data_IF_588971647267
#
_entry.id   IF_588971647267
#
_cell.length_a   1.000
_cell.length_b   1.000
_cell.length_c   1.000
_cell.angle_alpha   90.00
_cell.angle_beta   90.00
_cell.angle_gamma   90.00
#
_symmetry.space_group_name_H-M   'P 1'
#
loop_
_entity.id
_entity.type
_entity.pdbx_description
1 polymer ?
#
# COMPACT_ATOMS: atom_id res chain seq x y z
N UNK A 1 28.54 -9.35 -52.42
CA UNK A 1 29.47 -9.39 -50.89
C UNK A 1 29.53 -10.75 -50.20
N UNK A 2 30.61 -11.58 -50.07
CA UNK A 2 30.31 -12.50 -49.77
C UNK A 2 30.31 -12.60 -47.83
N UNK A 3 29.67 -12.89 -47.14
CA UNK A 3 29.39 -12.81 -45.63
C UNK A 3 30.60 -14.20 -45.22
N UNK A 4 31.70 -13.97 -44.23
CA UNK A 4 32.27 -14.58 -43.74
C UNK A 4 31.77 -15.52 -42.89
N UNK A 5 31.51 -17.25 -43.20
CA UNK A 5 31.20 -18.02 -42.31
C UNK A 5 31.44 -17.64 -40.85
N UNK A 6 32.57 -17.23 -40.06
CA UNK A 6 32.96 -16.38 -38.85
C UNK A 6 32.06 -15.47 -38.49
N UNK A 7 31.84 -14.83 -39.54
CA UNK A 7 30.71 -13.96 -39.36
C UNK A 7 29.47 -14.23 -39.18
N UNK A 8 28.85 -15.22 -40.12
CA UNK A 8 27.91 -15.74 -39.80
C UNK A 8 27.37 -16.52 -38.80
N UNK A 9 28.65 -17.14 -38.00
CA UNK A 9 28.48 -17.97 -36.76
C UNK A 9 28.31 -17.04 -35.77
N UNK A 10 29.62 -15.94 -35.87
CA UNK A 10 29.10 -15.09 -34.43
C UNK A 10 27.84 -14.51 -34.35
N UNK A 11 26.91 -13.93 -35.43
CA UNK A 11 25.87 -13.88 -35.48
C UNK A 11 24.74 -14.73 -34.77
N UNK A 12 24.73 -15.78 -35.54
CA UNK A 12 23.90 -16.72 -35.06
C UNK A 12 23.80 -17.03 -33.34
N UNK A 13 25.21 -17.18 -32.82
CA UNK A 13 25.56 -17.23 -31.51
C UNK A 13 24.44 -15.94 -30.67
N UNK A 14 24.76 -14.77 -31.15
CA UNK A 14 24.12 -13.79 -30.41
C UNK A 14 22.20 -14.43 -30.41
N UNK A 15 21.99 -14.99 -31.12
CA UNK A 15 20.27 -14.58 -31.22
C UNK A 15 20.03 -16.04 -30.26
N UNK A 16 20.60 -16.97 -30.15
CA UNK A 16 20.41 -18.19 -29.03
C UNK A 16 20.95 -17.62 -27.85
N UNK A 17 21.72 -16.81 -27.40
CA UNK A 17 22.35 -16.49 -26.20
C UNK A 17 21.25 -15.27 -25.82
N UNK A 18 20.24 -14.73 -26.78
CA UNK A 18 19.67 -13.48 -26.07
C UNK A 18 17.79 -13.98 -26.81
N UNK A 19 17.27 -14.84 -25.40
CA UNK A 19 16.05 -15.17 -25.02
C UNK A 19 15.74 -13.94 -25.30
N UNK A 20 14.54 -13.97 -26.44
CA UNK A 20 13.59 -13.13 -27.13
C UNK A 20 13.29 -11.81 -26.91
N UNK A 21 13.97 -11.03 -25.92
CA UNK A 21 14.09 -9.48 -25.59
C UNK A 21 12.73 -9.54 -25.03
N UNK A 22 11.85 -10.54 -24.40
CA UNK A 22 10.73 -10.56 -23.52
C UNK A 22 10.62 -9.69 -22.38
N UNK A 23 11.68 -8.81 -21.89
CA UNK A 23 11.69 -7.88 -21.03
C UNK A 23 11.57 -6.81 -21.60
N UNK A 24 11.90 -7.01 -22.75
CA UNK A 24 11.23 -5.42 -23.27
C UNK A 24 9.99 -5.70 -24.12
N UNK A 25 9.15 -6.58 -23.88
CA UNK A 25 7.78 -6.39 -24.54
C UNK A 25 7.22 -5.48 -23.11
N UNK A 26 6.29 -4.82 -23.66
CA UNK A 26 5.41 -3.55 -22.25
C UNK A 26 5.03 -4.99 -22.12
N UNK A 27 4.68 -4.74 -20.60
CA UNK A 27 4.27 -5.33 -19.56
C UNK A 27 2.84 -5.55 -19.20
N UNK A 28 2.02 -4.64 -20.19
CA UNK A 28 0.74 -3.83 -20.33
C UNK A 28 0.00 -5.30 -21.77
N UNK A 29 1.13 -6.12 -22.14
CA UNK A 29 0.48 -6.94 -23.04
C UNK A 29 0.60 -8.36 -22.41
N UNK A 30 1.28 -8.66 -21.79
CA UNK A 30 1.09 -9.58 -20.63
C UNK A 30 -0.17 -10.01 -19.83
N UNK A 31 -0.77 -8.99 -20.19
CA UNK A 31 -2.35 -9.13 -19.46
C UNK A 31 -3.02 -9.58 -20.19
N UNK A 32 -3.90 -11.00 -19.79
CA UNK A 32 -4.65 -11.70 -20.18
C UNK A 32 -5.58 -11.02 -20.49
N UNK A 33 -6.31 -11.01 -21.23
CA UNK A 33 -7.33 -10.18 -21.73
C UNK A 33 -8.51 -11.91 -21.18
N UNK A 34 -8.70 -12.37 -20.35
CA UNK A 34 -9.81 -13.15 -19.32
C UNK A 34 -10.57 -12.78 -18.90
N UNK A 35 -11.50 -13.21 -18.52
CA UNK A 35 -12.72 -12.73 -17.93
C UNK A 35 -12.12 -12.38 -16.09
N UNK A 36 -12.95 -11.21 -16.05
CA UNK A 36 -13.37 -10.14 -14.68
C UNK A 36 -11.68 -10.28 -14.06
N UNK A 37 -10.82 -9.22 -14.73
CA UNK A 37 -10.18 -8.34 -13.13
C UNK A 37 -11.36 -9.04 -12.18
N UNK A 38 -10.10 -9.36 -11.56
CA UNK A 38 -11.36 -9.79 -9.97
C UNK A 38 -11.49 -8.89 -9.40
N UNK A 39 -12.37 -8.77 -9.15
CA UNK A 39 -12.97 -7.55 -8.06
C UNK A 39 -12.38 -7.06 -6.91
N UNK A 40 -12.18 -5.79 -7.33
CA UNK A 40 -11.14 -5.18 -5.89
C UNK A 40 -12.06 -5.22 -4.74
N UNK A 41 -11.78 -6.23 -3.81
CA UNK A 41 -12.31 -6.71 -1.86
C UNK A 41 -11.84 -5.52 -1.08
N UNK A 42 -10.77 -5.39 -1.32
CA UNK A 42 -9.81 -4.99 0.19
C UNK A 42 -9.57 -3.40 -0.65
N UNK A 43 -9.88 -2.01 0.56
CA UNK A 43 -8.66 -0.94 1.16
C UNK A 43 -8.69 -0.66 1.93
N UNK A 44 -7.89 0.35 2.44
CA UNK A 44 -7.33 0.35 3.83
C UNK A 44 -7.29 2.09 3.90
N UNK A 45 -8.02 2.78 4.20
CA UNK A 45 -7.84 3.97 4.28
C UNK A 45 -7.41 4.88 5.53
N UNK A 46 -6.43 5.30 5.47
CA UNK A 46 -5.89 5.91 6.53
C UNK A 46 -6.09 7.98 6.79
N UNK A 47 -6.35 8.54 7.73
CA UNK A 47 -7.13 9.48 7.83
C UNK A 47 -5.65 10.34 8.86
N UNK A 48 -4.90 11.09 8.42
CA UNK A 48 -3.20 11.70 8.55
C UNK A 48 -4.04 13.01 10.21
N UNK A 49 -5.02 13.48 10.03
CA UNK A 49 -4.97 14.35 11.73
C UNK A 49 -5.57 13.47 12.37
N UNK A 50 -6.15 11.99 12.47
CA UNK A 50 -7.16 11.71 13.12
C UNK A 50 -8.61 12.16 12.90
N UNK A 51 -9.17 11.99 13.86
CA UNK A 51 -10.58 11.82 13.86
C UNK A 51 -11.11 12.83 14.94
N UNK A 52 -12.19 13.32 15.43
CA UNK A 52 -13.09 13.61 16.78
C UNK A 52 -13.28 12.49 17.13
N UNK A 53 -12.58 11.62 18.17
CA UNK A 53 -13.06 10.64 18.46
C UNK A 53 -14.19 10.20 19.49
N UNK A 54 -14.92 11.34 19.74
CA UNK A 54 -15.95 11.30 20.82
C UNK A 54 -17.26 10.84 19.05
N UNK A 55 -17.22 11.73 18.66
CA UNK A 55 -18.41 11.06 17.60
C UNK A 55 -17.69 10.47 16.38
N UNK A 56 -16.29 9.88 16.77
CA UNK A 56 -16.43 8.70 16.08
C UNK A 56 -16.56 7.36 16.38
N UNK A 57 -16.64 7.12 17.74
CA UNK A 57 -16.69 5.84 18.65
C UNK A 57 -18.05 5.95 19.39
N UNK A 58 -18.44 4.67 18.56
CA UNK A 58 -20.20 4.23 19.66
C UNK A 58 -19.80 3.82 21.19
N UNK A 59 -20.50 4.26 21.81
CA UNK A 59 -20.76 3.98 23.17
C UNK A 59 -21.10 3.05 23.91
N UNK A 60 -21.48 2.17 23.33
CA UNK A 60 -22.26 0.88 23.44
C UNK A 60 -21.12 0.05 22.22
N UNK A 61 -21.39 -1.29 22.74
CA UNK A 61 -20.55 -2.23 22.39
C UNK A 61 -21.93 -3.59 21.73
N UNK A 62 -21.46 -3.84 20.98
CA UNK A 62 -22.39 -5.30 20.44
C UNK A 62 -22.85 -4.46 18.94
N UNK A 63 -24.16 -5.48 18.36
CA UNK A 63 -24.15 -5.27 17.04
C UNK A 63 -25.41 -4.69 16.44
N UNK A 64 -26.18 -3.91 17.74
CA UNK A 64 -27.29 -2.87 17.19
C UNK A 64 -26.28 -2.01 18.32
N UNK A 65 -25.38 -1.00 18.05
CA UNK A 65 -24.55 0.21 17.90
C UNK A 65 -25.34 1.52 17.57
N UNK A 66 -25.63 2.81 18.34
CA UNK A 66 -26.06 3.91 17.62
C UNK A 66 -24.71 4.36 16.80
N UNK A 67 -25.01 4.72 15.34
CA UNK A 67 -24.06 5.20 14.65
C UNK A 67 -24.25 7.01 15.04
N UNK A 68 -22.86 7.05 15.75
CA UNK A 68 -22.48 8.24 15.88
C UNK A 68 -21.77 9.27 14.59
N UNK A 69 -22.18 10.67 14.70
CA UNK A 69 -22.42 11.48 13.38
C UNK A 69 -21.42 11.39 12.77
N UNK A 70 -20.22 10.93 12.39
CA UNK A 70 -19.00 10.90 11.87
C UNK A 70 -19.44 9.50 11.00
N UNK A 71 -19.90 8.57 11.18
CA UNK A 71 -20.42 7.26 10.91
C UNK A 71 -21.69 7.62 9.36
N UNK A 72 -22.54 8.63 10.31
CA UNK A 72 -23.90 8.44 9.57
C UNK A 72 -23.75 8.14 8.34
N UNK A 73 -23.05 8.86 6.90
CA UNK A 73 -22.73 8.31 5.83
C UNK A 73 -22.53 6.33 6.09
N UNK A 74 -21.90 5.94 6.62
CA UNK A 74 -22.13 4.73 6.56
C UNK A 74 -23.49 3.82 6.86
N UNK A 75 -24.44 4.35 7.48
CA UNK A 75 -25.72 4.09 7.77
C UNK A 75 -26.23 2.42 6.87
N UNK A 76 -26.04 2.92 5.52
CA UNK A 76 -26.42 2.04 4.64
C UNK A 76 -25.50 0.34 4.68
N UNK A 77 -24.87 0.33 5.49
CA UNK A 77 -23.54 -0.48 5.58
C UNK A 77 -23.71 -0.98 7.06
N UNK A 78 -24.61 -0.56 7.74
CA UNK A 78 -24.70 -1.03 9.18
C UNK A 78 -24.35 -2.24 9.37
N UNK A 79 -25.44 -3.27 9.04
CA UNK A 79 -25.31 -5.04 9.26
C UNK A 79 -23.61 -5.57 8.88
N UNK A 80 -22.41 -4.66 8.44
CA UNK A 80 -21.68 -5.16 7.61
C UNK A 80 -20.41 -4.19 7.98
N UNK A 81 -21.28 -3.37 9.59
CA UNK A 81 -19.92 -2.39 9.96
C UNK A 81 -19.44 -3.09 11.08
N UNK A 82 -17.77 -3.01 11.45
CA UNK A 82 -17.35 -2.95 12.73
C UNK A 82 -16.40 -1.73 12.54
N UNK A 83 -16.41 -1.74 14.10
CA UNK A 83 -15.88 -0.30 14.92
C UNK A 83 -15.38 -1.07 16.20
N UNK A 84 -13.61 -0.74 15.70
CA UNK A 84 -13.18 -1.65 16.44
C UNK A 84 -12.10 -0.66 17.22
N UNK A 85 -12.46 -0.45 19.13
CA UNK A 85 -11.88 1.11 19.30
C UNK A 85 -10.56 0.05 20.28
N UNK A 86 -9.67 0.63 21.06
CA UNK A 86 -8.99 0.43 21.76
C UNK A 86 -7.71 0.05 21.22
N UNK A 87 -7.60 0.51 20.14
CA UNK A 87 -6.27 -0.23 18.79
C UNK A 87 -5.21 0.68 19.14
N UNK A 88 -4.12 0.79 19.20
CA UNK A 88 -3.05 1.57 19.19
C UNK A 88 -1.83 0.55 18.53
N UNK A 89 -1.11 1.64 17.44
CA UNK A 89 0.20 0.83 16.91
C UNK A 89 1.32 1.72 17.54
N UNK A 90 2.16 0.61 18.78
CA UNK A 90 3.51 1.07 19.01
C UNK A 90 4.57 1.73 18.31
N UNK A 91 4.38 1.22 17.00
CA UNK A 91 5.74 1.20 16.05
C UNK A 91 5.30 3.17 15.72
N UNK A 92 3.95 3.64 15.69
CA UNK A 92 3.93 4.96 15.66
C UNK A 92 4.13 6.08 16.58
N UNK A 93 4.77 5.47 18.27
CA UNK A 93 4.78 6.45 18.67
C UNK A 93 6.28 6.71 18.80
N UNK A 94 7.04 7.85 19.54
CA UNK A 94 8.10 8.20 19.97
C UNK A 94 8.83 7.37 19.77
N UNK A 95 8.98 6.90 20.85
CA UNK A 95 10.10 5.81 21.18
C UNK A 95 11.55 6.11 21.50
N UNK A 96 10.90 7.67 21.88
CA UNK A 96 12.28 8.73 22.27
C UNK A 96 13.34 9.69 21.05
N UNK A 97 12.41 9.38 19.60
CA UNK A 97 13.09 10.11 18.58
C UNK A 97 12.52 11.48 17.89
N UNK A 98 12.04 12.04 18.65
CA UNK A 98 11.73 12.98 18.95
C UNK A 98 10.01 13.23 17.96
N UNK A 99 9.84 14.47 17.38
CA UNK A 99 8.93 15.13 16.99
C UNK A 99 9.01 14.26 15.45
N UNK A 100 7.61 14.08 15.18
CA UNK A 100 7.94 12.97 13.71
C UNK A 100 6.46 12.95 13.44
N UNK A 101 5.31 12.70 14.08
CA UNK A 101 4.18 11.72 14.08
C UNK A 101 3.69 11.23 13.20
N UNK A 102 3.13 12.56 12.50
CA UNK A 102 2.78 12.46 10.84
C UNK A 102 3.14 11.95 10.16
N UNK A 103 4.64 11.60 10.07
CA UNK A 103 5.74 10.72 9.04
C UNK A 103 5.48 9.04 9.68
N UNK A 104 5.63 9.35 10.90
CA UNK A 104 5.69 8.06 12.05
C UNK A 104 4.47 7.53 11.57
N UNK A 105 3.38 7.81 11.79
CA UNK A 105 1.83 7.49 11.71
C UNK A 105 1.84 6.57 10.22
N UNK A 106 1.75 7.09 9.36
CA UNK A 106 2.04 6.95 7.96
C UNK A 106 2.57 5.96 7.41
N UNK A 107 4.25 5.71 7.97
CA UNK A 107 5.06 4.57 8.00
C UNK A 107 5.02 3.83 8.84
N UNK A 108 4.13 3.48 9.95
CA UNK A 108 3.91 2.37 10.33
C UNK A 108 2.97 1.78 10.39
N UNK A 109 1.97 2.74 8.98
CA UNK A 109 0.39 2.36 8.78
C UNK A 109 1.14 0.69 7.50
N UNK A 110 0.01 -0.14 8.75
CA UNK A 110 0.04 -2.00 7.55
C UNK A 110 1.66 -1.85 8.33
N UNK A 111 2.32 -2.29 8.35
CA UNK A 111 3.83 -2.12 8.44
C UNK A 111 4.02 -2.82 10.41
N UNK A 112 3.00 -1.94 10.87
CA UNK A 112 3.69 -2.05 12.93
C UNK A 112 5.27 -1.91 13.28
N UNK A 113 5.57 -1.48 12.28
CA UNK A 113 7.16 -0.95 12.37
C UNK A 113 7.45 0.67 12.53
N UNK A 114 8.66 0.96 13.75
CA UNK A 114 8.88 1.98 13.92
C UNK A 114 9.86 2.87 12.97
N UNK A 115 9.14 3.89 12.51
CA UNK A 115 10.08 4.43 11.45
C UNK A 115 10.62 5.22 12.39
N UNK A 116 12.21 5.23 12.31
CA UNK A 116 13.49 6.11 12.91
C UNK A 116 13.23 7.38 11.89
N UNK A 117 13.47 8.09 12.97
CA UNK A 117 13.89 9.89 12.70
C UNK A 117 15.95 9.51 11.92
N UNK A 118 15.90 9.50 10.68
CA UNK A 118 17.44 9.61 10.25
C UNK A 118 17.35 11.27 10.26
N UNK A 119 18.80 12.17 10.64
CA UNK A 119 19.17 13.03 11.26
C UNK A 119 18.21 14.60 10.46
N UNK A 120 18.45 15.10 11.16
CA UNK A 120 18.01 16.45 10.98
C UNK A 120 19.47 16.93 9.94
N UNK A 121 19.50 17.03 8.63
CA UNK A 121 20.09 17.88 7.62
C UNK A 121 19.59 19.11 7.64
N UNK A 122 20.03 20.27 8.75
CA UNK A 122 19.38 21.75 8.97
C UNK A 122 20.42 21.66 10.19
N UNK A 123 21.36 22.13 10.27
CA UNK A 123 22.42 22.85 10.97
C UNK A 123 22.40 24.04 10.29
N UNK A 124 22.06 25.09 11.12
CA UNK A 124 22.40 26.15 10.12
C UNK A 124 23.58 26.97 10.79
#
# INVERSE_FOLDING_TARGET
>A
MTLSRRTFLRGAGACVALPWLEGLLPRAQARPEGPERGKQRLAFLFVPNGKHMPEWTPKQEGREFDLPPLLEPLAPFRKDLLVLSGLALDGARSHGDGPGDHARALGSFLTCVHVKKQGVYGGV
#
